data_IF_716333000272
#
_entry.id   IF_716333000272
#
_cell.length_a   1.000
_cell.length_b   1.000
_cell.length_c   1.000
_cell.angle_alpha   90.00
_cell.angle_beta   90.00
_cell.angle_gamma   90.00
#
_symmetry.space_group_name_H-M   'P 1'
#
loop_
_entity.id
_entity.type
_entity.pdbx_description
1 polymer ?
#
# COMPACT_ATOMS: atom_id res chain seq x y z
N UNK A 1 -13.16 -12.01 -17.33
CA UNK A 1 -12.97 -10.81 -17.22
C UNK A 1 -12.94 -10.03 -18.29
N UNK A 2 -14.40 -9.13 -18.33
CA UNK A 2 -14.84 -8.33 -20.27
C UNK A 2 -13.27 -7.78 -20.30
N UNK A 3 -12.56 -8.51 -21.15
CA UNK A 3 -10.98 -7.38 -21.37
C UNK A 3 -11.39 -5.56 -21.43
N UNK A 4 -12.19 -5.59 -22.00
CA UNK A 4 -12.49 -3.99 -21.75
C UNK A 4 -12.44 -3.46 -20.69
N UNK A 5 -12.81 -3.70 -19.66
CA UNK A 5 -12.40 -3.49 -18.24
C UNK A 5 -10.90 -3.83 -17.37
N UNK A 6 -10.58 -3.94 -18.21
CA UNK A 6 -8.96 -4.51 -17.64
C UNK A 6 -7.94 -3.40 -17.91
N UNK A 7 -8.32 -2.28 -18.50
CA UNK A 7 -7.38 -0.97 -18.64
C UNK A 7 -8.08 0.09 -17.30
N UNK A 8 -9.61 -0.12 -17.39
CA UNK A 8 -9.98 0.67 -15.72
C UNK A 8 -9.78 0.60 -15.06
N UNK A 9 -9.35 -0.78 -14.62
CA UNK A 9 -9.55 -1.52 -12.85
C UNK A 9 -7.67 -1.20 -13.04
N UNK A 10 -6.72 -1.54 -14.25
CA UNK A 10 -5.53 -1.13 -14.14
C UNK A 10 -5.37 0.51 -13.73
N UNK A 11 -5.64 1.28 -14.59
CA UNK A 11 -5.90 2.79 -13.85
C UNK A 11 -5.82 3.01 -12.87
N UNK A 12 -6.94 2.33 -11.95
CA UNK A 12 -7.08 3.06 -10.59
C UNK A 12 -6.76 2.33 -9.76
N UNK A 13 -6.08 0.77 -9.63
CA UNK A 13 -5.42 0.33 -9.12
C UNK A 13 -4.13 0.75 -9.14
N UNK A 14 -3.52 1.22 -10.09
CA UNK A 14 -2.02 2.17 -10.14
C UNK A 14 -2.04 3.50 -9.64
N UNK A 15 -3.41 4.18 -9.75
CA UNK A 15 -3.53 5.14 -8.93
C UNK A 15 -3.33 4.82 -7.30
N UNK A 16 -4.07 4.25 -6.78
CA UNK A 16 -4.18 4.09 -5.73
C UNK A 16 -2.69 3.51 -5.06
N UNK A 17 -1.99 2.48 -5.49
CA UNK A 17 -0.50 2.17 -5.33
C UNK A 17 0.11 3.52 -5.40
N UNK A 18 0.22 4.25 -6.38
CA UNK A 18 0.50 5.42 -6.24
C UNK A 18 0.13 6.14 -5.26
N UNK A 19 -0.55 6.94 -4.66
CA UNK A 19 -1.11 7.50 -3.63
C UNK A 19 -0.51 7.09 -2.09
N UNK A 20 -0.73 5.34 -2.24
CA UNK A 20 -0.12 4.66 -1.29
C UNK A 20 1.66 4.89 -1.06
N UNK A 21 2.32 4.83 -2.56
CA UNK A 21 3.83 5.22 -2.32
C UNK A 21 3.85 6.82 -1.77
N UNK A 22 3.20 7.93 -2.25
CA UNK A 22 3.53 9.08 -2.24
C UNK A 22 3.29 9.11 -0.41
N UNK A 23 2.63 8.88 0.48
CA UNK A 23 2.14 8.91 1.76
C UNK A 23 3.63 8.32 2.65
N UNK A 24 4.18 7.25 1.73
CA UNK A 24 5.26 6.36 2.65
C UNK A 24 6.58 7.24 2.25
N UNK A 25 6.42 7.95 1.30
CA UNK A 25 7.80 8.63 1.11
C UNK A 25 7.95 9.87 1.92
N UNK A 26 6.50 11.22 2.20
CA UNK A 26 6.22 12.00 2.75
C UNK A 26 6.18 11.81 3.59
N UNK A 27 6.06 10.22 4.67
CA UNK A 27 6.24 10.96 5.79
C UNK A 27 7.57 9.74 6.28
N UNK A 28 8.30 9.41 5.68
CA UNK A 28 9.70 9.33 5.21
C UNK A 28 9.87 6.96 6.38
N UNK A 29 8.60 6.75 6.05
CA UNK A 29 8.37 5.14 6.79
C UNK A 29 9.01 4.73 5.32
N UNK A 30 9.56 4.64 5.19
CA UNK A 30 10.51 3.19 3.77
C UNK A 30 10.89 2.54 4.68
N UNK A 31 10.69 1.92 5.03
CA UNK A 31 11.23 0.55 5.49
C UNK A 31 12.26 -0.20 5.03
N UNK A 32 12.13 -0.52 4.03
CA UNK A 32 12.89 -1.23 2.99
C UNK A 32 13.53 -1.18 1.28
N UNK A 33 12.28 0.07 0.96
CA UNK A 33 12.21 -0.16 -0.16
C UNK A 33 11.58 -1.00 -1.06
N UNK A 34 11.15 -1.98 -0.26
CA UNK A 34 10.54 -3.34 -0.68
C UNK A 34 8.95 -3.15 -0.53
N UNK A 35 8.40 -2.38 0.80
CA UNK A 35 6.80 -1.87 0.42
C UNK A 35 6.19 -1.55 -0.83
N UNK A 36 6.98 -0.65 -1.23
CA UNK A 36 6.50 0.25 -2.34
C UNK A 36 6.76 -0.79 -3.93
N UNK A 37 7.93 -2.01 -3.34
CA UNK A 37 7.64 -2.86 -4.51
C UNK A 37 6.86 -4.36 -4.23
N UNK A 38 6.34 -3.96 -3.20
CA UNK A 38 5.22 -5.16 -2.58
C UNK A 38 4.09 -5.04 -3.51
N UNK A 39 3.98 -3.99 -3.45
CA UNK A 39 2.12 -3.21 -3.95
C UNK A 39 2.38 -4.17 -5.48
N UNK A 40 1.16 -4.97 -5.46
CA UNK A 40 1.20 -5.28 -6.87
C UNK A 40 -0.38 -5.66 -6.94
N UNK A 41 -1.42 -5.16 -7.98
CA UNK A 41 -2.18 -4.79 -8.27
C UNK A 41 -3.37 -6.64 -9.08
N UNK A 42 -3.96 -7.27 -7.83
CA UNK A 42 -4.72 -8.48 -8.39
C UNK A 42 -6.09 -7.96 -8.96
N UNK A 43 -6.25 -8.26 -10.79
CA UNK A 43 -7.47 -7.95 -10.51
C UNK A 43 -8.26 -8.78 -11.43
N UNK A 44 -9.87 -8.34 -10.84
CA UNK A 44 -10.72 -9.49 -11.42
C UNK A 44 -11.89 -8.76 -12.01
N UNK A 45 -13.12 -9.79 -12.16
CA UNK A 45 -14.02 -9.84 -12.86
C UNK A 45 -15.04 -8.37 -12.39
N UNK A 46 -14.87 -8.12 -11.14
CA UNK A 46 -16.17 -7.53 -10.68
C UNK A 46 -15.06 -6.15 -10.27
N UNK A 47 -13.37 -6.27 -10.11
CA UNK A 47 -12.83 -4.96 -9.51
C UNK A 47 -11.45 -5.24 -9.61
N UNK A 48 -10.86 -4.70 -8.52
CA UNK A 48 -8.93 -5.04 -8.34
C UNK A 48 -8.93 -4.69 -6.92
N UNK A 49 -7.90 -5.67 -6.58
CA UNK A 49 -7.50 -5.59 -4.87
C UNK A 49 -5.79 -5.30 -5.20
N UNK A 50 -5.07 -4.69 -3.92
CA UNK A 50 -3.71 -4.62 -3.91
C UNK A 50 -3.40 -5.86 -2.70
N UNK A 51 -2.35 -6.39 -3.45
CA UNK A 51 -1.61 -7.17 -2.26
C UNK A 51 -0.52 -6.12 -2.21
N UNK A 52 0.18 -6.71 -0.51
CA UNK A 52 0.84 -5.28 0.02
C UNK A 52 1.53 -7.22 0.90
N UNK A 53 2.89 -6.15 1.37
CA UNK A 53 4.10 -7.09 2.44
C UNK A 53 3.09 -6.86 3.74
N UNK A 54 2.89 -7.56 4.55
CA UNK A 54 2.79 -7.56 6.17
C UNK A 54 3.27 -6.22 6.35
N UNK A 55 4.22 -5.58 6.18
CA UNK A 55 4.65 -4.64 7.01
C UNK A 55 3.76 -3.23 7.06
N UNK A 56 2.83 -3.64 5.71
CA UNK A 56 2.04 -2.43 5.44
C UNK A 56 0.69 -2.56 7.08
N UNK A 57 0.56 -3.04 8.00
CA UNK A 57 -0.42 -3.58 8.76
C UNK A 57 0.66 -2.80 10.09
N UNK A 58 1.64 -3.24 10.01
CA UNK A 58 3.06 -2.53 11.00
C UNK A 58 2.81 -1.61 10.93
N UNK A 59 2.61 -0.55 9.94
CA UNK A 59 3.06 0.98 9.96
C UNK A 59 2.04 1.48 9.74
N UNK A 60 0.64 1.21 9.92
CA UNK A 60 -1.07 1.96 10.12
C UNK A 60 -1.05 1.14 11.81
N UNK A 61 -1.17 0.13 12.08
CA UNK A 61 -1.41 -0.24 13.40
C UNK A 61 -0.54 -0.52 14.39
N UNK A 62 0.88 -0.53 14.46
CA UNK A 62 2.03 -0.58 14.72
C UNK A 62 2.06 -2.37 15.37
N UNK A 63 2.90 -2.69 16.34
CA UNK A 63 3.28 -3.95 16.48
C UNK A 63 3.19 -5.04 18.17
N UNK A 64 2.42 -5.38 18.18
CA UNK A 64 2.30 -6.14 19.68
C UNK A 64 4.13 -6.44 20.06
N UNK A 65 4.11 -6.58 21.60
CA UNK A 65 5.40 -7.15 21.99
C UNK A 65 5.65 -8.31 22.28
N UNK A 66 6.59 -9.45 22.21
CA UNK A 66 6.50 -10.13 22.57
C UNK A 66 6.92 -11.08 21.25
N UNK A 67 7.24 -10.99 19.80
CA UNK A 67 7.77 -11.55 19.33
C UNK A 67 9.24 -10.70 18.23
N UNK A 68 9.94 -11.24 18.78
CA UNK A 68 11.38 -10.30 18.32
C UNK A 68 11.42 -10.43 16.72
N UNK A 69 11.69 -9.17 15.80
CA UNK A 69 11.61 -9.39 14.54
C UNK A 69 13.49 -9.87 13.66
N UNK A 70 13.05 -10.22 12.27
CA UNK A 70 14.40 -10.95 12.50
C UNK A 70 16.02 -9.90 12.38
N UNK A 71 16.55 -9.82 12.30
CA UNK A 71 17.94 -9.22 12.57
C UNK A 71 18.33 -8.91 10.61
N UNK A 72 17.90 -9.52 10.13
CA UNK A 72 18.41 -9.38 8.39
C UNK A 72 17.25 -8.37 7.68
N UNK A 73 16.20 -8.35 8.14
CA UNK A 73 15.06 -7.51 7.90
C UNK A 73 15.32 -5.71 8.73
N UNK A 74 15.86 -5.73 9.67
CA UNK A 74 16.10 -4.51 10.54
C UNK A 74 17.46 -3.92 9.99
N UNK A 75 18.62 -5.13 9.46
CA UNK A 75 19.77 -4.68 9.11
C UNK A 75 19.22 -4.11 7.82
N UNK A 76 18.15 -4.49 6.46
CA UNK A 76 18.34 -3.75 5.67
C UNK A 76 17.09 -2.50 5.88
N UNK A 77 16.66 -2.31 7.11
CA UNK A 77 15.73 -0.99 7.19
C UNK A 77 16.95 -0.17 7.72
N UNK A 78 18.28 -0.46 8.25
CA UNK A 78 19.23 0.72 8.60
C UNK A 78 19.70 0.94 7.52
N UNK A 79 19.97 0.15 6.08
CA UNK A 79 20.47 0.83 5.39
C UNK A 79 19.44 1.38 4.24
N UNK A 80 18.33 1.29 4.33
CA UNK A 80 17.58 2.37 3.51
C UNK A 80 16.71 3.11 4.11
N UNK A 81 17.18 3.27 5.17
CA UNK A 81 16.64 4.33 5.85
C UNK A 81 17.14 5.41 6.15
N UNK A 82 16.21 6.90 5.36
CA UNK A 82 17.69 8.29 5.71
C UNK A 82 17.39 8.88 6.79
N UNK A 83 18.44 9.76 7.03
CA UNK A 83 18.74 10.51 8.42
C UNK A 83 18.87 9.74 9.13
N UNK A 84 19.50 8.58 9.26
CA UNK A 84 19.36 7.90 10.76
C UNK A 84 21.34 8.48 10.85
N UNK A 85 21.69 8.75 12.45
CA UNK A 85 22.85 8.84 12.56
C UNK A 85 23.94 8.17 12.48
N UNK A 86 25.26 8.13 12.20
CA UNK A 86 25.82 7.50 11.21
C UNK A 86 27.10 6.44 12.27
N UNK A 87 26.66 6.67 13.64
CA UNK A 87 27.07 5.36 14.81
C UNK A 87 25.65 4.50 14.59
N UNK A 88 24.21 4.92 14.16
CA UNK A 88 23.76 3.56 14.08
C UNK A 88 23.84 2.44 12.92
N UNK A 89 24.88 2.86 11.87
CA UNK A 89 25.14 2.46 10.22
C UNK A 89 26.85 1.96 10.85
N UNK A 90 27.54 2.47 11.73
CA UNK A 90 28.23 1.61 12.15
C UNK A 90 28.82 0.42 12.35
N UNK A 91 27.97 -0.23 13.20
CA UNK A 91 27.48 -1.44 13.48
C UNK A 91 26.07 -1.89 13.41
N UNK A 92 25.71 -1.90 12.14
CA UNK A 92 24.34 -2.67 11.93
C UNK A 92 23.99 -3.45 12.36
N UNK A 93 24.61 -4.54 12.83
CA UNK A 93 24.27 -5.99 13.28
C UNK A 93 23.90 -5.65 14.33
N UNK A 94 24.49 -5.15 15.48
CA UNK A 94 24.80 -4.77 17.02
C UNK A 94 23.09 -3.37 17.11
N UNK A 95 23.24 -2.58 16.49
CA UNK A 95 21.84 -1.55 16.47
C UNK A 95 20.91 -2.67 15.76
N UNK A 96 20.25 -3.07 14.96
CA UNK A 96 19.78 -4.07 14.59
C UNK A 96 19.01 -5.46 15.78
N UNK A 97 20.32 -5.90 16.40
CA UNK A 97 19.99 -6.70 17.84
C UNK A 97 19.63 -5.76 18.91
N UNK A 98 19.86 -4.79 19.26
CA UNK A 98 19.10 -3.80 20.00
C UNK A 98 17.56 -3.66 19.87
N UNK A 99 17.59 -2.87 18.84
CA UNK A 99 16.00 -2.47 17.79
C UNK A 99 15.49 -3.90 17.73
N UNK A 100 15.63 -5.43 17.92
CA UNK A 100 14.83 -6.49 17.58
C UNK A 100 14.50 -6.44 19.42
N UNK A 101 15.10 -6.70 20.05
CA UNK A 101 14.82 -6.80 21.59
C UNK A 101 14.23 -5.88 22.20
N UNK A 102 14.20 -4.35 21.79
CA UNK A 102 13.55 -3.38 22.42
C UNK A 102 12.06 -3.58 21.50
N UNK A 103 11.49 -3.86 20.19
CA UNK A 103 10.45 -4.36 19.34
C UNK A 103 10.18 -5.52 20.09
N UNK A 104 10.74 -6.52 20.58
CA UNK A 104 10.40 -7.71 21.35
C UNK A 104 9.40 -7.39 22.72
N UNK A 105 10.45 -6.26 23.14
CA UNK A 105 10.09 -6.21 24.72
C UNK A 105 8.54 -5.41 24.93
N UNK A 106 8.86 -4.18 23.51
CA UNK A 106 7.91 -3.01 23.82
C UNK A 106 6.81 -2.86 23.03
N UNK A 107 6.95 -3.92 21.45
CA UNK A 107 6.57 -3.57 20.56
C UNK A 107 6.67 -2.43 19.54
N UNK A 108 5.90 -1.85 18.82
CA UNK A 108 5.78 -0.22 18.26
C UNK A 108 4.46 0.08 18.02
N UNK A 109 4.28 1.04 18.66
CA UNK A 109 3.17 1.73 19.19
C UNK A 109 3.20 2.71 18.10
N UNK A 110 1.79 2.51 17.69
CA UNK A 110 1.43 3.73 17.02
C UNK A 110 0.07 4.96 17.71
N UNK A 111 0.12 6.05 17.10
CA UNK A 111 0.54 7.25 16.97
C UNK A 111 1.59 7.51 17.99
N UNK A 112 2.51 7.93 17.09
CA UNK A 112 4.27 8.25 18.19
C UNK A 112 4.80 9.65 17.22
N UNK A 113 5.67 10.55 17.98
CA UNK A 113 6.57 11.76 17.22
C UNK A 113 6.83 11.22 16.17
N UNK A 114 7.41 10.09 15.41
CA UNK A 114 7.87 9.46 13.83
C UNK A 114 6.83 8.72 13.19
N UNK A 115 5.63 8.64 13.62
CA UNK A 115 4.50 7.74 13.07
C UNK A 115 3.24 8.28 13.38
N UNK A 116 2.33 9.00 12.38
CA UNK A 116 1.19 9.14 12.98
C UNK A 116 0.12 7.93 13.00
N UNK A 117 0.55 6.54 12.72
CA UNK A 117 -0.18 5.77 12.57
C UNK A 117 -1.47 5.89 10.80
N UNK A 118 -1.79 4.69 10.91
CA UNK A 118 -3.37 4.80 9.82
C UNK A 118 -2.95 5.78 8.57
N UNK A 119 -1.93 5.57 8.05
CA UNK A 119 -1.27 6.03 7.05
C UNK A 119 -1.70 5.92 5.65
N UNK A 120 -2.38 4.12 5.50
CA UNK A 120 -2.56 3.38 4.10
C UNK A 120 -4.07 3.56 4.83
N UNK A 121 -4.52 3.64 5.68
CA UNK A 121 -6.02 3.34 6.07
C UNK A 121 -6.55 4.79 6.07
N UNK A 122 -5.95 6.11 6.12
CA UNK A 122 -6.49 7.27 5.28
C UNK A 122 -6.65 7.48 4.06
N UNK A 123 -5.41 6.60 2.90
CA UNK A 123 -5.16 6.89 1.51
C UNK A 123 -6.53 6.34 0.89
N UNK A 124 -6.56 4.82 1.77
CA UNK A 124 -7.59 3.97 1.07
C UNK A 124 -8.76 4.87 1.33
N UNK A 125 -9.25 5.44 2.47
CA UNK A 125 -10.63 6.17 2.53
C UNK A 125 -10.70 7.46 1.87
N UNK A 126 -9.60 8.27 1.17
CA UNK A 126 -9.28 9.08 0.77
C UNK A 126 -9.86 8.73 -0.81
N UNK A 127 -9.59 7.45 -1.14
CA UNK A 127 -9.69 6.79 -2.43
C UNK A 127 -10.82 6.54 -2.76
N UNK A 128 -11.96 5.79 -1.42
CA UNK A 128 -12.71 5.55 -1.32
C UNK A 128 -13.79 6.67 -1.51
N UNK A 129 -13.67 7.40 -1.37
CA UNK A 129 -14.44 8.79 -1.00
C UNK A 129 -13.75 9.69 -2.03
N UNK A 130 -13.79 9.57 -2.88
CA UNK A 130 -12.91 10.46 -4.31
C UNK A 130 -13.15 9.43 -5.55
N UNK A 131 -12.13 8.94 -6.11
CA UNK A 131 -11.74 7.86 -6.94
C UNK A 131 -12.48 6.93 -7.08
N UNK A 132 -13.21 6.05 -6.30
CA UNK A 132 -14.34 5.34 -6.54
C UNK A 132 -15.68 5.81 -7.09
N UNK A 133 -15.58 7.15 -6.47
CA UNK A 133 -16.91 7.72 -7.25
C UNK A 133 -16.44 7.74 -8.72
N UNK A 134 -15.45 8.53 -9.42
CA UNK A 134 -15.33 8.16 -10.54
C UNK A 134 -15.04 6.96 -11.37
N UNK A 135 -14.43 5.83 -10.87
CA UNK A 135 -14.72 4.20 -11.30
C UNK A 135 -16.47 4.03 -11.60
N UNK A 136 -16.98 4.06 -10.37
CA UNK A 136 -18.32 3.98 -10.61
C UNK A 136 -19.17 4.70 -12.02
N UNK A 137 -18.57 5.63 -11.65
CA UNK A 137 -18.70 6.34 -13.46
C UNK A 137 -18.63 6.52 -14.52
N UNK A 138 -17.30 5.76 -14.94
CA UNK A 138 -16.55 4.93 -15.60
C UNK A 138 -17.58 3.93 -16.34
N UNK A 139 -17.52 3.09 -15.70
CA UNK A 139 -18.38 1.78 -15.35
C UNK A 139 -19.38 1.81 -15.91
N UNK A 140 -20.42 2.88 -15.21
CA UNK A 140 -22.15 3.21 -15.82
C UNK A 140 -21.74 3.26 -17.49
N UNK A 141 -20.90 4.43 -17.60
CA UNK A 141 -20.55 4.51 -19.18
C UNK A 141 -20.11 4.01 -19.89
N UNK A 142 -19.25 2.50 -19.61
CA UNK A 142 -19.22 1.51 -20.04
C UNK A 142 -20.30 0.80 -20.30
N UNK A 143 -21.36 0.06 -18.99
CA UNK A 143 -22.40 -0.56 -19.32
C UNK A 143 -23.64 0.36 -20.09
N UNK A 144 -23.86 1.07 -20.05
CA UNK A 144 -24.87 2.04 -21.02
C UNK A 144 -24.29 2.22 -22.27
N UNK A 145 -23.09 2.23 -22.87
CA UNK A 145 -22.91 2.18 -24.21
C UNK A 145 -22.67 0.62 -24.72
N UNK A 146 -22.49 0.39 -23.69
CA UNK A 146 -22.76 -1.80 -24.31
C UNK A 146 -24.50 -1.99 -24.41
N UNK A 147 -24.77 -1.39 -23.51
CA UNK A 147 -26.63 -2.06 -24.20
C UNK A 147 -27.27 -0.92 -24.96
N UNK A 148 -26.60 0.16 -25.29
CA UNK A 148 -27.08 0.84 -26.59
C UNK A 148 -26.77 -0.13 -27.93
N UNK A 149 -25.46 -0.55 -27.92
CA UNK A 149 -24.87 -1.17 -29.23
C UNK A 149 -25.41 -2.60 -29.23
N UNK A 150 -25.81 -3.54 -28.41
CA UNK A 150 -26.81 -4.73 -27.72
C UNK A 150 -27.89 -4.06 -28.92
N UNK A 151 -28.92 -2.90 -28.46
CA UNK A 151 -30.13 -2.64 -28.80
C UNK A 151 -30.10 -2.70 -29.82
N UNK A 152 -29.20 -1.65 -30.71
CA UNK A 152 -28.96 -1.15 -32.05
C UNK A 152 -28.92 -2.00 -32.91
N UNK A 153 -28.37 -3.15 -32.55
CA UNK A 153 -28.25 -4.51 -33.18
C UNK A 153 -29.18 -5.53 -33.40
N UNK A 154 -29.95 -5.62 -32.13
CA UNK A 154 -31.54 -6.08 -32.33
C UNK A 154 -32.48 -5.91 -32.72
N UNK A 155 -32.27 -4.55 -33.34
CA UNK A 155 -33.42 -3.95 -34.35
C UNK A 155 -32.71 -3.49 -35.52
N UNK A 156 -31.61 -3.99 -35.79
CA UNK A 156 -31.09 -3.98 -37.50
C UNK A 156 -31.74 -5.03 -38.40
N UNK A 157 -32.44 -5.20 -39.44
CA UNK A 157 -32.89 -5.77 -39.94
C UNK A 157 -31.71 -6.65 -40.80
#
# INVERSE_FOLDING_TARGET
MDSNLQPLFTKYAERLIAYIKEVYVANNIIATGDYGNSLVPELSETGFMIKQAIYGKVIDGGRSAGKRPSIPSIMRWLENKKGLPPSMLRDKRRTAFAIANKIAKEGIKVPNQYNPGNLITNVVNNFLAKDMYDLIGELESYYKGKMKSRMKRAIAP
#
